data_IF_285673585337
#
_entry.id   IF_285673585337
#
_cell.length_a   1.000
_cell.length_b   1.000
_cell.length_c   1.000
_cell.angle_alpha   90.00
_cell.angle_beta   90.00
_cell.angle_gamma   90.00
#
_symmetry.space_group_name_H-M   'P 1'
#
loop_
_entity.id
_entity.type
_entity.pdbx_description
1 polymer ?
#
# COMPACT_ATOMS: atom_id res chain seq x y z
N UNK A 1 22.03 -9.42 20.86
CA UNK A 1 21.66 -9.40 20.83
C UNK A 1 21.29 -9.59 20.41
N UNK A 2 21.47 -9.11 20.49
CA UNK A 2 21.00 -8.96 20.01
C UNK A 2 20.78 -9.62 19.60
N UNK A 3 20.98 -8.96 19.46
CA UNK A 3 21.42 -8.64 18.73
C UNK A 3 21.45 -9.04 18.05
N UNK A 4 21.83 -8.70 18.38
CA UNK A 4 21.92 -8.48 17.19
C UNK A 4 22.64 -7.98 16.91
N UNK A 5 23.33 -7.48 16.85
CA UNK A 5 23.71 -6.88 16.25
C UNK A 5 23.65 -6.25 15.48
N UNK A 6 24.03 -6.29 14.97
CA UNK A 6 23.75 -5.96 14.10
C UNK A 6 23.05 -4.69 14.39
N UNK A 7 22.73 -4.44 14.94
CA UNK A 7 22.47 -3.14 15.54
C UNK A 7 22.59 -1.71 14.71
N UNK A 8 23.86 -1.90 14.17
CA UNK A 8 24.28 -0.34 14.33
C UNK A 8 23.79 -0.03 13.33
N UNK A 9 24.04 -0.15 11.53
CA UNK A 9 24.11 0.32 10.76
C UNK A 9 22.12 0.38 11.03
N UNK A 10 22.08 -0.36 11.80
CA UNK A 10 20.59 -0.39 11.60
C UNK A 10 19.79 0.57 12.27
N UNK A 11 20.52 1.60 12.19
CA UNK A 11 19.49 2.42 12.93
C UNK A 11 19.13 3.32 11.96
N UNK A 12 19.43 3.75 10.82
CA UNK A 12 18.74 4.44 9.94
C UNK A 12 18.06 3.76 8.72
N UNK A 13 18.77 2.66 8.76
CA UNK A 13 17.88 1.65 8.04
C UNK A 13 16.57 1.38 8.87
N UNK A 14 16.91 1.07 10.33
CA UNK A 14 15.74 0.92 11.03
C UNK A 14 14.55 1.70 11.23
N UNK A 15 14.92 3.15 11.04
CA UNK A 15 13.60 3.98 10.47
C UNK A 15 12.56 3.83 9.61
N UNK A 16 13.17 3.21 7.91
CA UNK A 16 12.87 3.07 6.97
C UNK A 16 12.40 1.61 6.95
N UNK A 17 12.52 0.69 7.85
CA UNK A 17 12.11 -0.49 7.48
C UNK A 17 11.15 -0.43 8.90
N UNK A 18 11.07 0.19 9.69
CA UNK A 18 9.34 0.14 10.46
C UNK A 18 8.41 0.86 9.90
N UNK A 19 8.60 2.24 9.15
CA UNK A 19 8.03 2.44 8.66
C UNK A 19 7.65 2.09 7.25
N UNK A 20 8.19 1.31 6.44
CA UNK A 20 7.54 0.64 5.47
C UNK A 20 6.95 -0.95 5.92
N UNK A 21 7.17 -1.62 7.17
CA UNK A 21 6.63 -2.30 7.62
C UNK A 21 4.94 -2.49 8.16
N UNK A 22 5.35 -0.65 8.97
CA UNK A 22 3.96 -0.44 9.56
C UNK A 22 2.87 -0.36 8.27
N UNK A 23 3.50 0.22 7.28
CA UNK A 23 2.05 0.67 6.31
C UNK A 23 1.97 -1.08 5.39
N UNK A 24 2.60 -2.07 5.53
CA UNK A 24 2.45 -3.45 5.26
C UNK A 24 1.15 -3.77 5.91
N UNK A 25 1.47 -3.39 7.49
CA UNK A 25 0.74 -4.26 8.31
C UNK A 25 -0.94 -3.93 8.00
N UNK A 26 -0.83 -2.23 7.85
CA UNK A 26 -2.20 -1.41 7.56
C UNK A 26 -2.33 -2.09 6.27
N UNK A 27 -1.80 -2.24 5.24
CA UNK A 27 -2.46 -2.57 4.34
C UNK A 27 -3.07 -4.18 3.98
N UNK A 28 -2.28 -4.72 4.92
CA UNK A 28 -2.57 -6.19 5.28
C UNK A 28 -4.20 -6.32 5.82
N UNK A 29 -4.46 -5.41 7.11
CA UNK A 29 -5.21 -5.26 7.96
C UNK A 29 -6.10 -4.42 8.18
N UNK A 30 -6.90 -4.42 6.83
CA UNK A 30 -7.73 -2.93 6.58
C UNK A 30 -9.30 -3.81 6.74
N UNK A 31 -9.88 -4.94 7.48
CA UNK A 31 -10.94 -4.87 7.73
C UNK A 31 -11.83 -5.64 6.86
N UNK A 32 -11.50 -5.48 5.47
CA UNK A 32 -12.31 -5.89 4.15
C UNK A 32 -11.74 -6.73 3.25
N UNK A 33 -11.62 -8.14 3.32
CA UNK A 33 -10.55 -8.70 2.55
C UNK A 33 -10.23 -8.72 1.80
N UNK A 34 -11.09 -7.96 0.28
CA UNK A 34 -10.88 -7.64 -0.98
C UNK A 34 -9.79 -6.37 -0.61
N UNK A 35 -9.94 -5.44 0.33
CA UNK A 35 -9.03 -4.01 0.42
C UNK A 35 -7.92 -4.71 0.54
N UNK A 36 -7.64 -5.68 1.73
CA UNK A 36 -6.30 -6.33 2.14
C UNK A 36 -6.16 -6.62 0.98
N UNK A 37 -6.43 -7.58 0.20
CA UNK A 37 -5.71 -8.26 -1.38
C UNK A 37 -5.25 -6.98 -1.78
N UNK A 38 -5.93 -6.29 -2.31
CA UNK A 38 -5.60 -5.34 -3.12
C UNK A 38 -4.59 -4.93 -2.67
N UNK A 39 -4.60 -3.78 -1.84
CA UNK A 39 -3.52 -3.15 -0.84
C UNK A 39 -2.42 -3.95 -0.53
N UNK A 40 -2.85 -5.13 0.13
CA UNK A 40 -2.06 -5.74 0.81
C UNK A 40 -0.67 -6.60 -0.40
N UNK A 41 -1.30 -7.23 -1.63
CA UNK A 41 -0.80 -7.60 -2.65
C UNK A 41 0.37 -6.59 -3.38
N UNK A 42 -0.33 -5.45 -3.34
CA UNK A 42 0.51 -4.16 -4.30
C UNK A 42 1.51 -3.92 -3.13
N UNK A 43 1.32 -3.64 -2.10
CA UNK A 43 2.45 -3.43 -0.82
C UNK A 43 3.78 -4.43 -0.87
N UNK A 44 3.16 -5.68 -1.00
CA UNK A 44 4.16 -6.60 -0.72
C UNK A 44 5.07 -7.21 -1.87
N UNK A 45 4.48 -6.33 -2.82
CA UNK A 45 5.43 -6.57 -4.21
C UNK A 45 6.53 -5.49 -4.40
N UNK A 46 5.52 -3.61 -4.02
CA UNK A 46 6.42 -3.05 -4.39
C UNK A 46 7.01 -1.96 -3.42
N UNK A 47 6.53 -2.26 -1.61
CA UNK A 47 6.52 -1.52 -0.88
C UNK A 47 8.38 -0.83 -0.78
N UNK A 48 9.06 -1.69 -0.74
CA UNK A 48 10.36 -1.88 -1.11
C UNK A 48 11.17 -0.77 -2.29
N UNK A 49 10.30 -0.63 -2.95
CA UNK A 49 11.16 -0.09 -3.97
C UNK A 49 10.30 1.28 -4.18
N UNK A 50 9.18 1.74 -3.28
CA UNK A 50 8.49 2.86 -3.13
C UNK A 50 9.64 4.00 -2.96
N UNK A 51 9.41 5.28 -3.31
CA UNK A 51 10.11 6.59 -2.90
C UNK A 51 9.46 7.21 -1.92
N UNK A 52 9.96 8.45 -1.26
CA UNK A 52 9.44 9.11 -0.17
C UNK A 52 8.06 9.54 -0.44
N UNK A 53 8.12 10.11 -1.40
CA UNK A 53 6.77 10.66 -2.38
C UNK A 53 5.91 9.72 -2.30
N UNK A 54 5.83 8.53 -3.05
CA UNK A 54 4.94 7.25 -2.57
C UNK A 54 4.63 6.98 -2.16
N UNK A 55 5.49 6.74 -0.62
CA UNK A 55 5.16 6.24 0.74
C UNK A 55 4.13 7.52 1.23
N UNK A 56 4.18 8.25 1.18
CA UNK A 56 3.47 9.53 1.62
C UNK A 56 2.32 9.18 1.12
N UNK A 57 1.81 9.12 -0.47
CA UNK A 57 1.04 9.02 -0.77
C UNK A 57 -0.18 7.57 -0.57
N UNK A 58 0.93 6.60 -0.35
CA UNK A 58 0.32 5.41 0.56
C UNK A 58 -0.17 5.32 1.89
N UNK A 59 0.28 6.28 2.74
CA UNK A 59 0.31 6.36 3.71
C UNK A 59 -1.06 7.38 3.39
N UNK A 60 -1.06 8.46 2.94
CA UNK A 60 -2.54 8.94 2.67
C UNK A 60 -3.60 8.55 2.33
N UNK A 61 -3.58 7.67 1.33
CA UNK A 61 -4.42 6.82 1.18
C UNK A 61 -4.92 5.60 1.87
N UNK A 62 -3.92 5.13 2.83
CA UNK A 62 -4.70 4.51 4.09
C UNK A 62 -6.00 4.98 4.65
N UNK A 63 -5.61 6.24 4.73
CA UNK A 63 -6.87 6.62 5.89
C UNK A 63 -8.16 6.95 5.07
N UNK A 64 -8.40 6.80 3.95
CA UNK A 64 -9.30 6.08 3.56
C UNK A 64 -10.41 5.33 3.44
N UNK A 65 -11.63 5.24 3.69
CA UNK A 65 -12.66 3.93 4.00
C UNK A 65 -12.53 3.04 3.41
N UNK A 66 -12.48 1.82 3.79
CA UNK A 66 -12.36 0.65 2.48
C UNK A 66 -13.72 0.53 2.01
N UNK A 67 -14.63 0.51 1.96
CA UNK A 67 -15.90 0.88 1.53
C UNK A 67 -15.97 1.98 -0.13
N UNK A 68 -15.25 3.11 0.84
CA UNK A 68 -15.12 3.78 -0.22
C UNK A 68 -13.85 3.66 -1.05
N UNK A 69 -12.77 3.01 -0.80
CA UNK A 69 -11.56 2.87 -1.37
C UNK A 69 -11.78 1.56 -2.68
N UNK A 70 -12.66 0.75 -2.42
CA UNK A 70 -13.19 -0.60 -2.95
C UNK A 70 -14.38 -0.02 -4.05
N UNK A 71 -14.94 1.18 -3.95
CA UNK A 71 -16.00 1.46 -4.72
C UNK A 71 -14.77 2.03 -5.68
N UNK A 72 -14.33 3.06 -5.33
CA UNK A 72 -13.30 3.64 -6.59
C UNK A 72 -12.36 2.77 -7.34
N UNK A 73 -11.68 1.85 -6.85
CA UNK A 73 -10.83 0.72 -7.42
C UNK A 73 -11.39 0.11 -8.33
N UNK A 74 -13.03 -0.41 -7.89
CA UNK A 74 -13.33 -1.51 -8.57
C UNK A 74 -14.55 -0.38 -9.59
N UNK A 75 -14.65 0.91 -9.67
CA UNK A 75 -15.15 1.49 -11.15
C UNK A 75 -16.69 1.86 -10.26
N UNK A 76 -16.79 1.51 -9.12
CA UNK A 76 -18.68 1.48 -9.11
C UNK A 76 -18.63 3.78 -8.55
N UNK A 77 -17.50 4.27 -8.23
CA UNK A 77 -17.91 5.51 -7.98
C UNK A 77 -17.09 6.13 -8.20
N UNK A 78 -16.94 7.07 -9.21
CA UNK A 78 -15.63 7.93 -9.52
C UNK A 78 -14.86 7.90 -8.49
N UNK A 79 -13.66 8.47 -8.74
CA UNK A 79 -12.35 8.87 -7.55
C UNK A 79 -12.00 10.32 -7.67
N UNK A 80 -12.31 11.10 -6.33
CA UNK A 80 -13.00 12.12 -5.70
C UNK A 80 -11.15 12.95 -6.60
N UNK A 81 -11.01 13.85 -6.79
CA UNK A 81 -9.69 14.21 -6.88
C UNK A 81 -8.84 14.10 -5.89
N UNK A 82 -8.95 14.53 -4.68
CA UNK A 82 -8.08 14.54 -3.58
C UNK A 82 -7.34 13.48 -3.78
N UNK A 83 -8.12 12.28 -4.31
CA UNK A 83 -7.45 10.93 -3.42
C UNK A 83 -6.83 10.07 -5.04
N UNK A 84 -6.75 10.96 -5.98
CA UNK A 84 -5.80 10.94 -7.41
C UNK A 84 -4.83 11.04 -7.38
N UNK A 85 -3.81 10.14 -6.73
CA UNK A 85 -2.48 10.13 -7.07
C UNK A 85 -2.11 9.58 -7.81
N UNK A 86 -0.78 9.74 -8.14
CA UNK A 86 0.27 8.64 -8.99
C UNK A 86 0.29 7.47 -8.27
N UNK A 87 0.35 7.45 -7.61
CA UNK A 87 0.57 6.03 -6.19
C UNK A 87 -0.58 5.13 -6.53
N UNK A 88 -2.09 6.24 -6.59
CA UNK A 88 -3.44 5.33 -6.48
C UNK A 88 -2.94 4.53 -7.91
N UNK A 89 -2.75 5.39 -8.91
CA UNK A 89 -2.76 4.93 -10.45
C UNK A 89 -1.52 4.03 -10.66
N UNK A 90 -0.69 3.60 -9.91
CA UNK A 90 0.25 2.47 -10.14
C UNK A 90 0.06 1.33 -9.40
N UNK A 91 -0.70 1.33 -8.25
CA UNK A 91 -1.96 0.21 -7.62
C UNK A 91 -2.72 -0.33 -8.68
N UNK A 92 -3.43 0.50 -9.38
CA UNK A 92 -4.32 0.00 -10.07
C UNK A 92 -3.65 -0.47 -11.28
N UNK A 93 -2.66 0.02 -11.95
CA UNK A 93 -2.02 -0.46 -12.82
C UNK A 93 -1.22 -1.67 -12.68
N UNK A 94 -1.04 -1.84 -11.35
CA UNK A 94 -0.13 -3.35 -10.62
C UNK A 94 -1.29 -4.20 -11.19
N UNK A 95 -2.44 -4.45 -10.76
CA UNK A 95 -3.23 -5.42 -10.37
C UNK A 95 -3.81 -5.40 -11.73
N UNK A 96 -3.92 -4.33 -12.84
CA UNK A 96 -4.14 -4.64 -14.09
C UNK A 96 -3.17 -5.76 -14.82
N UNK A 97 -1.80 -5.53 -14.89
CA UNK A 97 -0.93 -6.15 -15.49
C UNK A 97 -0.79 -7.51 -14.59
N UNK A 98 -0.87 -7.35 -12.91
CA UNK A 98 -0.98 -8.93 -13.10
C UNK A 98 -2.28 -10.00 -13.21
N UNK A 99 -2.99 -9.60 -13.77
CA UNK A 99 -4.18 -10.55 -13.90
C UNK A 99 -5.32 -9.78 -13.11
N UNK A 100 -6.45 -11.00 -13.24
CA UNK A 100 -7.68 -10.68 -12.91
C UNK A 100 -8.01 -10.66 -11.41
N UNK A 101 -6.99 -11.36 -10.36
CA UNK A 101 -7.52 -12.01 -9.74
C UNK A 101 -8.04 -10.21 -8.71
N UNK A 102 -7.86 -9.37 -8.69
CA UNK A 102 -8.55 -8.22 -7.62
C UNK A 102 -9.41 -7.89 -8.48
N UNK A 103 -9.20 -7.16 -9.50
CA UNK A 103 -10.01 -6.05 -10.51
C UNK A 103 -11.05 -6.74 -11.52
N UNK A 104 -10.50 -7.67 -11.79
CA UNK A 104 -11.32 -7.91 -12.68
C UNK A 104 -12.90 -8.30 -12.49
N UNK A 105 -13.42 -8.33 -12.60
CA UNK A 105 -14.56 -8.48 -12.36
C UNK A 105 -14.96 -9.27 -12.81
#
# INVERSE_FOLDING_TARGET
MSDHPSATNDNETNGRDVRRKKILFRCWHRGMKEMDLLLGGFADAMIDDLNEEQLKELEHLLTAHDQDLYAWMTGRKPLPEEWDSALYRQIIAYHEAAGPAGFKK
#
